data_IF_258974805896
#
_entry.id   IF_258974805896
#
_cell.length_a   1.000
_cell.length_b   1.000
_cell.length_c   1.000
_cell.angle_alpha   90.00
_cell.angle_beta   90.00
_cell.angle_gamma   90.00
#
_symmetry.space_group_name_H-M   'P 1'
#
loop_
_entity.id
_entity.type
_entity.pdbx_description
1 polymer ?
#
# COMPACT_ATOMS: atom_id res chain seq x y z
N UNK A 1 11.29 29.34 -30.08
CA UNK A 1 10.40 28.25 -30.06
C UNK A 1 9.99 28.00 -31.13
N UNK A 2 10.44 27.09 -32.42
CA UNK A 2 9.84 26.67 -33.59
C UNK A 2 8.73 25.61 -33.20
N UNK A 3 8.87 24.60 -32.86
CA UNK A 3 8.25 23.70 -32.61
C UNK A 3 8.08 22.82 -31.12
N UNK A 4 7.12 22.57 -30.57
CA UNK A 4 7.44 21.19 -29.36
C UNK A 4 6.27 20.58 -29.71
N UNK A 5 6.69 19.37 -29.51
CA UNK A 5 6.23 18.54 -28.78
C UNK A 5 6.04 17.52 -27.61
N UNK A 6 4.81 16.59 -27.23
CA UNK A 6 4.46 16.30 -26.03
C UNK A 6 5.32 14.03 -26.39
N UNK A 7 5.93 13.93 -25.28
CA UNK A 7 6.00 12.44 -25.00
C UNK A 7 6.29 11.42 -24.01
N UNK A 8 5.93 10.74 -23.62
CA UNK A 8 5.95 10.14 -22.73
C UNK A 8 6.98 8.72 -22.43
N UNK A 9 7.69 8.83 -21.54
CA UNK A 9 8.68 7.28 -21.50
C UNK A 9 8.60 6.60 -20.26
N UNK A 10 7.73 5.29 -20.63
CA UNK A 10 7.12 4.47 -19.59
C UNK A 10 9.15 3.28 -19.41
N UNK A 11 8.93 3.66 -18.04
CA UNK A 11 10.20 2.19 -17.64
C UNK A 11 10.24 1.48 -16.74
N UNK A 12 11.00 0.11 -16.42
CA UNK A 12 10.50 -0.88 -16.21
C UNK A 12 10.74 -0.52 -14.65
N UNK A 13 9.45 -1.06 -13.63
CA UNK A 13 9.78 -0.60 -12.19
C UNK A 13 9.66 -1.95 -11.88
N UNK A 14 9.76 -3.30 -12.33
CA UNK A 14 10.37 -4.33 -11.25
C UNK A 14 11.41 -4.54 -10.72
N UNK A 15 10.94 -4.97 -9.82
CA UNK A 15 12.33 -4.88 -8.50
C UNK A 15 12.92 -6.75 -8.46
N UNK A 16 14.14 -6.70 -9.29
CA UNK A 16 15.01 -7.85 -9.14
C UNK A 16 15.70 -7.79 -7.77
N UNK A 17 14.44 -8.20 -6.77
CA UNK A 17 16.34 -8.71 -5.58
C UNK A 17 16.33 -10.63 -5.16
N UNK A 18 17.29 -10.79 -5.33
CA UNK A 18 17.48 -12.03 -4.73
C UNK A 18 17.00 -12.54 -3.82
N UNK A 19 16.78 -14.13 -3.24
CA UNK A 19 16.22 -14.27 -2.10
C UNK A 19 17.74 -14.42 -1.44
N UNK A 20 18.61 -14.54 -1.71
CA UNK A 20 20.30 -14.97 -1.13
C UNK A 20 20.37 -13.59 -0.28
N UNK A 21 20.07 -12.74 -0.21
CA UNK A 21 20.05 -11.20 0.37
C UNK A 21 19.86 -11.37 1.40
N UNK A 22 19.07 -12.31 1.74
CA UNK A 22 17.72 -12.59 2.59
C UNK A 22 18.72 -11.52 4.20
N UNK A 23 19.92 -11.65 4.81
CA UNK A 23 20.31 -11.03 5.77
C UNK A 23 19.97 -9.37 5.78
N UNK A 24 20.11 -9.17 4.78
CA UNK A 24 20.40 -7.56 4.64
C UNK A 24 18.51 -6.90 3.24
N UNK A 25 17.36 -7.81 3.57
CA UNK A 25 16.53 -8.21 2.39
C UNK A 25 16.16 -6.31 1.96
N UNK A 26 16.06 -5.91 3.63
CA UNK A 26 15.09 -4.37 3.58
C UNK A 26 16.10 -3.20 2.91
N UNK A 27 17.40 -3.53 3.08
CA UNK A 27 18.79 -2.76 2.43
C UNK A 27 19.02 -2.81 0.67
N UNK A 28 18.77 -4.32 0.30
CA UNK A 28 18.52 -4.53 -0.65
C UNK A 28 17.16 -3.74 -1.56
N UNK A 29 15.91 -3.90 -0.94
CA UNK A 29 14.98 -3.30 -1.61
C UNK A 29 15.26 -1.96 -1.66
N UNK A 30 15.51 -1.10 -0.88
CA UNK A 30 15.83 0.32 -0.40
C UNK A 30 17.16 0.58 -1.48
N UNK A 31 17.58 0.21 -2.12
CA UNK A 31 18.38 0.25 -3.36
C UNK A 31 17.81 -0.02 -4.32
N UNK A 32 17.49 -0.82 -4.39
CA UNK A 32 16.62 -0.88 -5.76
C UNK A 32 15.24 -0.06 -6.26
N UNK A 33 14.51 0.24 -4.77
CA UNK A 33 13.38 1.31 -5.20
C UNK A 33 13.64 2.81 -5.85
N UNK A 34 15.76 2.54 -5.36
CA UNK A 34 16.19 4.18 -5.31
C UNK A 34 16.59 3.96 -6.69
N UNK A 35 17.02 2.77 -7.47
CA UNK A 35 16.98 2.83 -8.86
C UNK A 35 15.87 2.92 -9.92
N UNK A 36 14.63 2.40 -9.25
CA UNK A 36 13.42 2.47 -10.46
C UNK A 36 13.63 3.86 -11.28
N UNK A 37 13.81 5.04 -10.86
CA UNK A 37 14.14 5.93 -11.71
C UNK A 37 14.96 5.96 -13.11
N UNK A 38 15.59 4.93 -12.71
CA UNK A 38 16.69 4.77 -14.13
C UNK A 38 16.36 3.61 -14.57
N UNK A 39 15.25 3.15 -14.43
CA UNK A 39 15.17 1.45 -14.77
C UNK A 39 14.78 1.90 -16.66
N UNK A 40 15.00 0.78 -17.33
CA UNK A 40 15.19 0.59 -18.57
C UNK A 40 13.88 0.98 -18.88
N UNK A 41 13.83 2.03 -20.14
CA UNK A 41 12.39 2.02 -21.24
C UNK A 41 11.82 1.51 -21.65
N UNK A 42 10.80 0.64 -21.70
CA UNK A 42 9.93 0.07 -22.36
C UNK A 42 9.15 0.30 -23.58
N UNK A 43 8.72 1.52 -23.36
CA UNK A 43 7.96 2.26 -24.31
C UNK A 43 7.74 4.08 -24.03
N UNK A 44 7.32 4.00 -25.42
CA UNK A 44 7.50 5.59 -25.73
C UNK A 44 6.11 5.79 -26.46
N UNK A 45 5.63 6.68 -26.03
CA UNK A 45 4.52 7.43 -26.26
C UNK A 45 4.91 8.67 -26.79
N UNK A 46 4.31 8.97 -28.05
CA UNK A 46 4.18 10.30 -29.14
C UNK A 46 3.14 10.76 -29.47
N UNK A 47 3.13 11.84 -29.77
CA UNK A 47 1.88 12.49 -30.29
C UNK A 47 1.91 12.48 -31.82
N UNK A 48 0.64 11.95 -32.46
CA UNK A 48 1.03 11.58 -33.65
C UNK A 48 1.42 12.66 -34.77
N UNK A 49 1.50 13.73 -34.55
CA UNK A 49 1.99 15.22 -35.01
C UNK A 49 3.80 15.11 -35.29
N UNK A 50 4.18 14.25 -33.99
CA UNK A 50 5.69 14.53 -34.25
C UNK A 50 6.15 14.40 -35.23
N UNK A 51 7.33 15.44 -35.58
CA UNK A 51 8.02 15.53 -36.58
C UNK A 51 9.23 14.28 -36.58
N UNK A 52 9.73 14.30 -37.78
CA UNK A 52 10.14 12.36 -38.11
C UNK A 52 11.09 12.73 -37.13
N UNK A 53 12.27 13.67 -37.76
CA UNK A 53 13.50 13.73 -37.18
C UNK A 53 13.71 14.30 -35.24
N UNK A 54 12.75 14.92 -34.96
CA UNK A 54 12.20 15.03 -33.61
C UNK A 54 12.45 13.87 -32.69
N UNK A 55 11.20 13.00 -33.97
CA UNK A 55 11.20 11.63 -33.22
C UNK A 55 12.39 10.47 -32.88
N UNK A 56 13.13 10.58 -34.31
CA UNK A 56 14.35 9.93 -33.85
C UNK A 56 15.68 10.06 -32.99
N UNK A 57 15.72 11.26 -32.38
CA UNK A 57 16.31 12.17 -31.90
C UNK A 57 15.82 11.52 -30.32
N UNK A 58 14.47 11.67 -29.70
CA UNK A 58 13.91 11.06 -28.68
C UNK A 58 14.37 9.25 -28.57
N UNK A 59 13.98 8.81 -29.95
CA UNK A 59 14.14 7.33 -29.83
C UNK A 59 16.14 7.16 -29.17
N UNK A 60 16.76 7.72 -30.25
CA UNK A 60 18.28 8.29 -29.64
C UNK A 60 18.51 8.20 -28.62
N UNK A 61 18.15 9.12 -27.68
CA UNK A 61 18.71 9.33 -26.44
C UNK A 61 17.88 8.55 -25.42
N UNK A 62 16.64 8.55 -25.31
CA UNK A 62 15.76 7.47 -24.93
C UNK A 62 16.12 6.11 -24.77
N UNK A 63 16.38 5.35 -25.67
CA UNK A 63 17.42 4.35 -26.24
C UNK A 63 16.09 2.98 -26.22
N UNK A 64 15.29 3.52 -26.98
CA UNK A 64 13.95 2.36 -27.35
C UNK A 64 14.25 1.82 -28.18
N UNK A 65 13.72 0.67 -28.66
CA UNK A 65 13.30 0.12 -29.90
C UNK A 65 11.89 0.68 -30.79
N UNK A 66 12.00 0.42 -32.33
CA UNK A 66 10.96 1.20 -33.01
C UNK A 66 9.67 0.19 -32.47
N UNK A 67 9.49 -0.57 -32.40
CA UNK A 67 8.71 -1.26 -31.45
C UNK A 67 7.56 -1.27 -30.63
N UNK A 68 8.72 -0.33 -29.77
CA UNK A 68 8.31 0.21 -28.36
C UNK A 68 7.72 2.14 -28.37
N UNK A 69 7.20 2.24 -30.01
CA UNK A 69 7.01 3.67 -30.35
C UNK A 69 6.10 3.76 -30.48
N UNK A 70 4.50 4.30 -29.58
CA UNK A 70 3.30 4.36 -29.73
C UNK A 70 3.18 5.77 -30.31
N UNK A 71 1.88 6.15 -31.36
CA UNK A 71 1.80 7.33 -32.14
C UNK A 71 0.40 7.44 -31.78
N UNK A 72 -0.03 8.52 -30.58
CA UNK A 72 -1.24 8.71 -30.41
C UNK A 72 -1.81 10.08 -30.70
N UNK A 73 -3.44 9.96 -31.13
CA UNK A 73 -4.18 11.15 -31.44
C UNK A 73 -4.55 11.91 -30.79
N UNK A 74 -4.78 11.48 -29.01
CA UNK A 74 -5.05 11.77 -27.95
C UNK A 74 -4.05 12.36 -26.79
N UNK A 75 -4.81 12.63 -25.59
CA UNK A 75 -3.33 13.16 -24.49
C UNK A 75 -2.68 11.71 -24.20
N UNK A 76 -1.43 12.27 -24.05
CA UNK A 76 -0.48 11.11 -23.75
C UNK A 76 -0.73 10.82 -22.26
N UNK A 77 -0.80 11.37 -21.00
CA UNK A 77 -0.83 10.93 -19.40
C UNK A 77 -2.28 10.89 -19.29
N UNK A 78 -2.79 9.53 -19.53
CA UNK A 78 -4.14 9.37 -18.88
C UNK A 78 -4.59 9.88 -17.17
N UNK A 79 -2.63 9.43 -16.80
CA UNK A 79 -3.33 9.29 -14.98
C UNK A 79 -3.50 10.48 -14.84
N UNK A 80 -3.05 12.14 -15.50
CA UNK A 80 -3.44 13.09 -15.15
C UNK A 80 -4.95 13.40 -14.70
N UNK A 81 -5.67 12.36 -15.37
CA UNK A 81 -7.06 12.58 -15.58
C UNK A 81 -7.63 12.39 -14.08
N UNK A 82 -7.11 11.70 -13.18
CA UNK A 82 -6.98 11.60 -11.69
C UNK A 82 -7.51 12.97 -10.73
N UNK A 83 -6.27 14.13 -11.68
CA UNK A 83 -6.73 15.37 -11.00
C UNK A 83 -7.73 16.12 -11.34
N UNK A 84 -8.83 15.35 -12.05
CA UNK A 84 -10.16 15.49 -11.97
C UNK A 84 -10.90 15.52 -10.84
N UNK A 85 -10.82 13.79 -10.06
CA UNK A 85 -11.37 13.49 -9.28
C UNK A 85 -10.72 14.00 -7.86
N UNK A 86 -9.58 14.85 -8.05
CA UNK A 86 -9.60 15.81 -6.73
C UNK A 86 -10.46 16.90 -6.96
N UNK A 87 -10.81 17.47 -8.01
CA UNK A 87 -11.69 18.71 -8.21
C UNK A 87 -13.07 18.44 -6.98
N UNK A 88 -13.36 19.44 -5.75
CA UNK A 88 -14.09 19.72 -5.21
C UNK A 88 -15.29 19.99 -5.75
N UNK A 89 -15.96 18.44 -6.45
CA UNK A 89 -17.30 19.12 -7.46
C UNK A 89 -17.83 17.57 -6.38
N UNK A 90 -19.08 17.78 -5.49
CA UNK A 90 -19.70 16.91 -5.00
C UNK A 90 -21.06 16.65 -6.01
N UNK A 91 -21.31 17.31 -7.09
CA UNK A 91 -22.29 16.79 -8.00
C UNK A 91 -21.96 16.23 -9.14
N UNK A 92 -20.88 16.08 -9.10
CA UNK A 92 -19.96 15.31 -9.97
C UNK A 92 -19.15 13.67 -9.43
N UNK A 93 -19.33 13.44 -8.41
CA UNK A 93 -18.96 12.89 -7.00
C UNK A 93 -20.30 11.71 -6.93
N UNK A 94 -19.80 10.41 -6.71
CA UNK A 94 -20.18 9.17 -6.56
C UNK A 94 -20.76 9.44 -4.79
N UNK A 95 -22.14 9.31 -3.94
CA UNK A 95 -22.01 9.31 -2.88
C UNK A 95 -21.27 8.80 -1.92
N UNK A 96 -20.41 9.47 -1.28
CA UNK A 96 -19.84 9.05 -0.27
C UNK A 96 -20.22 7.89 0.63
N UNK A 97 -19.53 6.60 0.48
CA UNK A 97 -19.96 5.52 1.42
C UNK A 97 -19.64 5.48 2.50
N UNK A 98 -20.69 5.05 3.06
CA UNK A 98 -20.33 5.47 4.98
C UNK A 98 -20.61 3.99 5.31
N UNK A 99 -19.97 2.90 5.96
CA UNK A 99 -19.87 2.11 6.69
C UNK A 99 -20.43 1.70 7.93
N UNK A 100 -20.79 0.71 8.10
CA UNK A 100 -21.69 0.60 9.30
C UNK A 100 -21.17 -0.26 10.52
N UNK A 101 -21.40 -0.07 11.50
CA UNK A 101 -20.99 -1.13 12.73
C UNK A 101 -22.05 -1.88 12.42
N UNK A 102 -21.00 -3.11 13.16
CA UNK A 102 -21.67 -4.65 13.03
C UNK A 102 -22.61 -4.47 14.00
N UNK A 103 -24.30 -5.45 13.73
CA UNK A 103 -25.16 -5.34 15.07
C UNK A 103 -24.41 -6.13 15.85
N UNK A 104 -23.38 -6.79 16.17
CA UNK A 104 -23.14 -7.79 16.97
C UNK A 104 -21.93 -7.17 17.62
N UNK A 105 -21.67 -5.67 17.58
CA UNK A 105 -20.82 -5.05 17.50
C UNK A 105 -21.33 -3.99 18.31
N UNK A 106 -22.42 -3.51 18.06
CA UNK A 106 -23.57 -1.73 18.32
C UNK A 106 -23.40 -2.19 19.52
N UNK A 107 -23.42 -1.44 20.51
CA UNK A 107 -23.40 -1.02 21.66
C UNK A 107 -25.11 -0.44 21.65
N UNK A 108 -25.47 -1.16 22.41
CA UNK A 108 -26.76 -1.09 23.09
C UNK A 108 -26.72 -0.27 24.57
N UNK A 109 -26.73 0.77 24.64
CA UNK A 109 -27.61 1.19 25.69
C UNK A 109 -26.46 2.16 26.12
N UNK A 110 -24.79 1.63 26.22
CA UNK A 110 -23.80 2.34 26.90
C UNK A 110 -22.97 3.28 26.54
N UNK A 111 -22.14 3.92 27.27
CA UNK A 111 -21.31 5.14 26.82
C UNK A 111 -19.76 4.21 26.73
N UNK A 112 -19.56 3.28 27.21
CA UNK A 112 -18.37 2.50 26.86
C UNK A 112 -18.03 1.85 25.58
N UNK A 113 -17.04 1.57 25.18
CA UNK A 113 -17.05 0.40 23.63
C UNK A 113 -16.87 -1.00 23.84
N UNK A 114 -17.58 -1.64 23.25
CA UNK A 114 -18.06 -3.10 23.71
C UNK A 114 -16.96 -3.67 23.62
N UNK A 115 -16.74 -4.65 25.04
CA UNK A 115 -15.65 -6.22 25.27
C UNK A 115 -16.00 -6.60 23.98
N UNK A 116 -15.22 -6.76 22.43
CA UNK A 116 -15.22 -7.41 21.39
C UNK A 116 -14.58 -8.96 22.07
N UNK A 117 -13.16 -8.92 23.30
CA UNK A 117 -13.05 -10.56 23.09
C UNK A 117 -13.87 -11.62 23.87
N UNK A 118 -14.92 -10.67 25.38
CA UNK A 118 -16.36 -11.29 26.22
C UNK A 118 -16.77 -11.57 24.92
N UNK A 119 -17.25 -10.52 24.17
CA UNK A 119 -17.99 -11.26 22.94
C UNK A 119 -17.74 -12.64 22.20
N UNK A 120 -16.31 -12.47 21.28
CA UNK A 120 -16.07 -13.90 20.93
C UNK A 120 -15.97 -15.20 21.61
N UNK A 121 -15.55 -15.24 22.99
CA UNK A 121 -16.15 -16.12 23.82
C UNK A 121 -17.62 -16.52 24.04
N UNK A 122 -18.36 -16.34 23.64
CA UNK A 122 -20.00 -16.53 23.61
C UNK A 122 -20.21 -16.85 21.95
N UNK A 123 -19.50 -16.17 20.95
CA UNK A 123 -20.21 -16.26 19.92
C UNK A 123 -19.17 -16.07 18.51
N UNK A 124 -19.77 -17.03 17.32
CA UNK A 124 -18.62 -16.24 16.22
C UNK A 124 -19.20 -14.84 15.29
N UNK A 125 -18.38 -13.73 15.43
CA UNK A 125 -18.58 -12.50 14.75
C UNK A 125 -17.77 -12.82 13.49
N UNK A 126 -18.84 -12.61 12.30
CA UNK A 126 -18.68 -13.00 10.92
C UNK A 126 -18.48 -10.85 10.70
N UNK A 127 -17.76 -9.92 9.90
CA UNK A 127 -17.15 -9.20 9.30
C UNK A 127 -17.06 -9.16 7.95
N UNK A 128 -17.82 -7.78 7.33
CA UNK A 128 -17.55 -7.73 5.51
C UNK A 128 -17.34 -6.34 5.74
N UNK A 129 -16.02 -6.27 5.16
CA UNK A 129 -15.39 -5.00 5.32
C UNK A 129 -15.49 -5.05 3.38
N UNK A 130 -15.32 -3.70 2.95
CA UNK A 130 -15.67 -1.93 3.86
C UNK A 130 -17.16 -1.75 4.56
N UNK A 131 -18.37 -2.70 4.04
CA UNK A 131 -19.72 -2.85 4.32
C UNK A 131 -19.81 -2.36 6.03
N UNK A 132 -19.26 -3.37 6.90
CA UNK A 132 -18.77 -3.52 8.18
C UNK A 132 -17.77 -2.74 8.96
N UNK A 133 -17.98 -1.95 9.78
CA UNK A 133 -17.08 -1.01 9.70
C UNK A 133 -15.40 -1.34 10.33
N UNK A 134 -14.44 -0.79 9.60
CA UNK A 134 -13.12 -1.45 10.53
C UNK A 134 -12.51 -1.17 11.27
N UNK A 135 -13.07 0.58 11.46
CA UNK A 135 -12.92 1.03 12.96
C UNK A 135 -13.64 0.87 13.90
N UNK A 136 -14.65 0.16 13.94
CA UNK A 136 -15.53 -0.08 15.06
C UNK A 136 -15.59 -1.59 15.32
N UNK A 137 -14.69 -2.49 14.30
CA UNK A 137 -14.23 -3.81 14.75
C UNK A 137 -13.01 -3.94 14.49
N UNK A 138 -12.71 -4.18 14.14
CA UNK A 138 -10.81 -5.29 13.77
C UNK A 138 -10.05 -4.17 14.74
N UNK A 139 -10.20 -2.35 14.69
CA UNK A 139 -9.47 -1.81 15.13
C UNK A 139 -9.87 -1.98 16.72
N UNK A 140 -11.11 -1.76 17.74
CA UNK A 140 -11.31 -1.94 18.64
C UNK A 140 -10.38 -3.16 19.13
N UNK A 141 -11.12 -4.66 18.32
CA UNK A 141 -10.61 -5.67 18.55
C UNK A 141 -8.67 -5.83 19.03
N UNK A 142 -8.17 -5.17 17.99
CA UNK A 142 -6.56 -4.85 18.42
C UNK A 142 -5.78 -4.40 19.59
N UNK A 143 -6.54 -3.00 19.84
CA UNK A 143 -6.74 -2.16 20.23
C UNK A 143 -6.85 -3.24 22.14
N UNK A 144 -7.76 -3.73 22.26
CA UNK A 144 -8.49 -4.69 23.24
C UNK A 144 -7.58 -5.50 24.05
N UNK A 145 -6.97 -6.32 22.23
CA UNK A 145 -6.22 -7.26 22.84
C UNK A 145 -4.83 -7.06 23.05
N UNK A 146 -4.56 -5.74 22.71
CA UNK A 146 -3.16 -5.27 22.65
C UNK A 146 -3.48 -4.54 24.67
N UNK A 147 -4.42 -4.13 25.01
CA UNK A 147 -4.38 -3.70 26.30
C UNK A 147 -4.54 -5.01 27.42
N UNK A 148 -5.83 -6.09 27.03
CA UNK A 148 -6.06 -7.18 27.56
C UNK A 148 -4.21 -8.05 28.46
N UNK A 149 -4.59 -8.27 29.68
CA UNK A 149 -3.36 -8.57 29.94
C UNK A 149 -3.28 -10.20 29.84
N UNK A 150 -4.48 -11.01 29.86
CA UNK A 150 -4.81 -12.43 29.46
C UNK A 150 -4.44 -13.15 27.96
N UNK A 151 -4.08 -11.76 27.35
CA UNK A 151 -3.28 -11.51 25.88
C UNK A 151 -1.89 -11.85 25.75
N UNK A 152 -1.38 -13.32 25.38
CA UNK A 152 -0.25 -13.27 25.64
C UNK A 152 0.53 -13.47 24.53
N UNK A 153 -0.17 -13.15 23.26
CA UNK A 153 0.35 -13.17 22.09
C UNK A 153 -0.26 -12.26 20.40
N UNK A 154 0.18 -11.47 19.95
CA UNK A 154 -0.37 -11.36 18.58
C UNK A 154 0.13 -11.37 17.05
N UNK A 155 -0.02 -12.26 16.42
CA UNK A 155 0.35 -12.60 15.27
C UNK A 155 -0.77 -11.88 14.04
N UNK A 156 -0.14 -11.11 13.65
CA UNK A 156 -0.12 -10.20 12.49
C UNK A 156 0.14 -10.30 11.13
N UNK A 157 -0.48 -10.58 9.67
CA UNK A 157 0.21 -10.10 8.56
C UNK A 157 -0.56 -8.89 8.02
N UNK A 158 0.61 -8.22 7.10
CA UNK A 158 -0.04 -6.76 6.94
C UNK A 158 0.57 -6.96 5.64
N UNK A 159 0.12 -6.49 5.06
CA UNK A 159 -0.08 -6.33 3.31
C UNK A 159 0.30 -4.98 2.59
N UNK A 160 -1.27 -3.78 3.10
CA UNK A 160 -0.64 -2.86 2.72
C UNK A 160 -1.51 -2.21 3.69
N UNK A 161 -1.09 -0.85 4.41
CA UNK A 161 -1.03 -0.40 5.61
C UNK A 161 -0.59 1.20 5.80
N UNK A 162 -1.97 1.96 5.83
CA UNK A 162 -2.33 3.53 5.77
C UNK A 162 -1.25 4.38 6.11
N UNK A 163 -0.49 5.70 6.12
CA UNK A 163 0.54 5.73 6.69
C UNK A 163 0.20 6.46 8.28
N UNK A 164 -0.81 6.42 8.65
CA UNK A 164 -0.88 6.36 9.67
C UNK A 164 -2.03 4.86 10.23
N UNK A 165 -1.42 3.96 10.33
CA UNK A 165 -2.44 2.97 11.19
C UNK A 165 -2.53 2.62 12.21
N UNK A 166 -3.45 3.14 12.87
CA UNK A 166 -4.02 2.27 14.43
C UNK A 166 -3.76 1.07 14.69
N UNK A 167 -3.68 -0.11 13.45
CA UNK A 167 -3.75 -1.35 13.48
C UNK A 167 -1.84 -1.68 14.00
N UNK A 168 -0.63 -1.23 13.51
CA UNK A 168 0.37 -0.92 14.06
C UNK A 168 0.47 0.02 15.23
N UNK A 169 0.26 0.92 15.44
CA UNK A 169 0.27 1.66 17.17
C UNK A 169 0.10 0.18 17.99
N UNK A 170 -1.33 -0.41 17.99
CA UNK A 170 -1.68 -1.45 18.78
C UNK A 170 -1.31 -3.05 18.70
N UNK A 171 -0.28 -2.82 17.72
CA UNK A 171 1.64 -3.95 17.94
C UNK A 171 1.87 -3.37 18.60
N UNK A 172 2.35 -2.09 18.42
CA UNK A 172 3.67 -1.51 18.85
C UNK A 172 3.17 -1.75 20.77
N UNK A 173 1.88 -1.33 20.89
CA UNK A 173 1.66 -1.00 22.23
C UNK A 173 1.44 -2.34 23.13
N UNK A 174 1.39 -3.25 21.98
CA UNK A 174 1.23 -4.70 23.22
C UNK A 174 2.83 -5.34 23.02
N UNK A 175 3.72 -5.03 22.01
CA UNK A 175 4.85 -5.61 22.12
C UNK A 175 5.19 -4.75 23.47
N UNK A 176 5.58 -3.06 23.65
CA UNK A 176 5.76 -2.45 24.63
C UNK A 176 5.09 -3.02 26.07
N UNK A 177 3.87 -3.48 26.23
CA UNK A 177 3.47 -4.03 27.15
C UNK A 177 4.09 -5.85 27.43
N UNK A 178 5.06 -5.72 26.97
CA UNK A 178 5.57 -7.29 27.27
C UNK A 178 4.96 -8.66 26.85
N UNK A 179 3.57 -8.37 25.45
CA UNK A 179 3.41 -9.26 24.85
C UNK A 179 4.35 -9.77 23.65
N UNK A 180 3.94 -11.02 23.35
CA UNK A 180 4.73 -11.22 22.02
C UNK A 180 3.97 -11.25 20.96
N UNK A 181 4.36 -10.21 20.14
CA UNK A 181 4.02 -9.58 18.75
C UNK A 181 4.80 -10.33 17.47
N UNK A 182 4.28 -10.72 16.95
CA UNK A 182 4.52 -11.23 15.45
C UNK A 182 4.12 -10.75 14.44
N UNK A 183 4.79 -10.03 13.64
CA UNK A 183 4.17 -9.66 12.40
C UNK A 183 4.55 -9.97 11.23
N UNK A 184 3.87 -10.30 9.82
CA UNK A 184 4.80 -10.64 8.82
C UNK A 184 4.43 -9.83 7.67
N UNK A 185 5.31 -8.91 7.66
CA UNK A 185 5.13 -8.15 6.60
C UNK A 185 5.60 -7.99 4.95
N UNK A 186 4.72 -8.05 4.14
CA UNK A 186 4.67 -8.16 2.84
C UNK A 186 5.54 -6.64 2.43
N UNK A 187 6.68 -6.96 2.10
CA UNK A 187 7.73 -5.49 1.41
C UNK A 187 7.63 -4.99 0.01
N UNK A 188 7.42 -6.05 -0.70
CA UNK A 188 7.03 -5.91 -2.56
C UNK A 188 5.54 -5.23 -2.69
N UNK A 189 5.08 -5.08 -1.60
CA UNK A 189 3.57 -4.44 -2.02
C UNK A 189 3.34 -3.35 -2.87
N UNK A 190 3.19 -3.98 -4.06
CA UNK A 190 3.39 -2.86 -5.51
C UNK A 190 2.88 -1.08 -4.99
N UNK A 191 3.45 -0.55 -5.30
CA UNK A 191 3.14 0.87 -4.73
C UNK A 191 3.14 1.03 -2.91
N UNK A 192 3.82 1.04 -2.15
CA UNK A 192 3.77 0.99 -0.65
C UNK A 192 4.62 0.41 -0.39
N UNK A 193 5.84 -0.19 -1.05
CA UNK A 193 6.77 -0.66 -0.48
C UNK A 193 7.70 -0.13 0.64
N UNK A 194 8.53 1.36 0.09
CA UNK A 194 8.48 2.48 0.64
C UNK A 194 7.74 2.57 2.47
N UNK A 195 6.21 2.39 2.62
CA UNK A 195 5.41 2.54 3.56
C UNK A 195 5.63 1.64 4.86
N UNK A 196 6.03 -0.15 3.39
CA UNK A 196 6.13 -1.51 4.45
C UNK A 196 7.61 -1.10 5.27
N UNK A 197 8.47 -0.51 4.43
CA UNK A 197 9.81 -0.78 4.95
C UNK A 197 9.96 0.15 6.38
N UNK A 198 9.06 1.50 6.32
CA UNK A 198 9.05 2.36 7.50
C UNK A 198 8.25 1.39 8.74
N UNK A 199 6.71 1.08 8.53
CA UNK A 199 6.62 0.52 9.34
C UNK A 199 7.46 -0.70 10.02
N UNK A 200 7.64 -1.74 8.78
CA UNK A 200 8.96 -3.05 9.24
C UNK A 200 9.93 -2.58 10.74
N UNK A 201 10.35 -1.23 10.39
CA UNK A 201 11.32 -0.68 11.41
C UNK A 201 10.69 -0.06 12.43
N UNK A 202 9.86 0.59 12.35
CA UNK A 202 9.19 1.30 13.67
C UNK A 202 8.44 -0.24 14.84
N UNK A 203 8.06 -1.62 13.72
CA UNK A 203 7.73 -2.71 14.73
C UNK A 203 9.19 -3.25 15.28
N UNK A 204 10.22 -3.11 14.40
CA UNK A 204 11.29 -3.86 14.99
C UNK A 204 11.73 -2.92 16.18
N UNK A 205 11.85 -1.66 16.04
CA UNK A 205 12.66 -0.62 17.03
C UNK A 205 11.63 -1.30 18.22
N UNK A 206 10.02 -1.03 18.29
CA UNK A 206 9.64 -1.85 19.25
C UNK A 206 9.26 -3.25 19.81
N UNK A 207 10.54 -4.02 19.23
CA UNK A 207 10.25 -5.29 20.30
C UNK A 207 9.32 -6.49 19.37
N UNK A 208 8.50 -6.06 18.44
CA UNK A 208 7.86 -6.61 17.82
C UNK A 208 8.78 -7.70 17.06
N UNK A 209 8.72 -9.16 16.63
CA UNK A 209 9.10 -9.71 15.71
C UNK A 209 8.53 -9.58 14.35
N UNK A 210 9.11 -9.25 13.38
CA UNK A 210 9.07 -8.92 12.15
C UNK A 210 9.65 -9.86 11.37
N UNK A 211 8.47 -10.97 10.48
CA UNK A 211 9.13 -11.53 9.31
C UNK A 211 8.41 -10.87 7.86
N UNK A 212 9.97 -10.73 7.10
CA UNK A 212 9.76 -10.59 5.70
C UNK A 212 8.79 -11.43 4.45
N UNK A 213 8.23 -11.10 4.18
CA UNK A 213 7.06 -12.21 3.01
C UNK A 213 7.27 -11.37 1.89
N UNK A 214 7.72 -12.00 1.19
CA UNK A 214 7.86 -11.26 -0.37
C UNK A 214 6.48 -11.32 -1.39
N UNK A 215 6.04 -12.61 -0.74
CA UNK A 215 4.45 -12.55 -1.28
C UNK A 215 3.45 -13.11 -0.66
N UNK A 216 2.43 -12.77 0.20
CA UNK A 216 1.41 -13.14 1.02
C UNK A 216 0.52 -14.55 0.29
N UNK A 217 0.45 -14.14 -1.01
CA UNK A 217 0.10 -15.11 -2.09
C UNK A 217 0.65 -16.69 -1.75
N UNK A 218 1.44 -16.97 -0.97
CA UNK A 218 2.49 -17.67 -1.15
C UNK A 218 2.53 -18.56 0.52
N UNK A 219 2.14 -17.78 1.02
CA UNK A 219 2.08 -18.07 2.64
C UNK A 219 1.04 -19.07 2.85
#
# INVERSE_FOLDING_TARGET
ILQNHSFRVTRNEELEVEEDDAENLLHALEKELSRRRFGAPVRLEVENTIDSHVLDLIISEVGVDESEVFRLTGPLELQSLMELAKLNREDLSAPVFVSRTNTSLAEIESSSAPDVLEMMRNRNILLHHPYDSFSTSMQIFLSQAAADPDVLAIKQTLYRTSGDSPIVDALIEAARSGKQVLAVVEIKARFDEQNNIEWARKLEEAGVHVVYGLSLIHI
#
